data_IF_464092939383
#
_entry.id   IF_464092939383
#
_cell.length_a   1.000
_cell.length_b   1.000
_cell.length_c   1.000
_cell.angle_alpha   90.00
_cell.angle_beta   90.00
_cell.angle_gamma   90.00
#
_symmetry.space_group_name_H-M   'P 1'
#
loop_
_entity.id
_entity.type
_entity.pdbx_description
1 polymer ?
#
# COMPACT_ATOMS: atom_id res chain seq x y z
N UNK A 1 -1.46 15.61 -41.30
CA UNK A 1 -2.65 14.86 -40.72
C UNK A 1 -2.25 13.11 -41.11
N UNK A 2 -1.40 13.05 -42.24
CA UNK A 2 -1.19 11.16 -41.95
C UNK A 2 -0.61 10.74 -40.72
N UNK A 3 0.25 11.37 -40.23
CA UNK A 3 1.15 10.69 -39.41
C UNK A 3 0.00 10.53 -37.90
N UNK A 4 -0.90 11.18 -37.78
CA UNK A 4 -2.64 11.26 -36.59
C UNK A 4 -2.98 10.45 -37.29
N UNK A 5 -3.22 9.54 -38.35
CA UNK A 5 -4.04 8.43 -39.06
C UNK A 5 -3.59 7.10 -38.67
N UNK A 6 -1.77 6.94 -38.52
CA UNK A 6 -0.69 5.89 -37.96
C UNK A 6 -1.58 5.03 -36.95
N UNK A 7 -2.17 5.59 -35.65
CA UNK A 7 -2.41 5.05 -34.68
C UNK A 7 -3.87 3.99 -34.74
N UNK A 8 -4.86 4.58 -35.83
CA UNK A 8 -5.88 4.20 -36.14
C UNK A 8 -6.11 2.86 -36.45
N UNK A 9 -4.58 2.97 -37.68
CA UNK A 9 -4.71 2.02 -38.72
C UNK A 9 -3.72 0.89 -38.00
N UNK A 10 -2.92 1.12 -37.38
CA UNK A 10 -2.54 -0.09 -35.99
C UNK A 10 -2.99 -0.59 -35.26
N UNK A 11 -3.92 0.16 -34.46
CA UNK A 11 -4.30 -0.50 -33.71
C UNK A 11 -5.54 -2.13 -33.72
N UNK A 12 -6.19 -2.18 -34.89
CA UNK A 12 -6.95 -2.95 -34.97
C UNK A 12 -5.67 -4.42 -35.07
N UNK A 13 -4.66 -4.03 -35.94
CA UNK A 13 -3.57 -4.96 -35.73
C UNK A 13 -2.96 -5.28 -34.78
N UNK A 14 -2.89 -4.64 -33.37
CA UNK A 14 -2.02 -4.89 -32.51
C UNK A 14 -3.08 -5.35 -31.73
N UNK A 15 -4.48 -5.16 -31.58
CA UNK A 15 -5.28 -6.02 -31.11
C UNK A 15 -5.83 -7.74 -31.25
N UNK A 16 -5.03 -8.06 -32.39
CA UNK A 16 -4.62 -9.50 -32.83
C UNK A 16 -3.65 -9.87 -32.10
N UNK A 17 -2.53 -9.40 -31.64
CA UNK A 17 -1.14 -9.50 -31.13
C UNK A 17 -1.79 -10.33 -29.35
N UNK A 18 -1.26 -11.01 -29.03
CA UNK A 18 -1.40 -11.68 -27.38
C UNK A 18 -0.07 -11.26 -27.21
N UNK A 19 -0.07 -10.21 -26.28
CA UNK A 19 1.19 -9.37 -25.46
C UNK A 19 1.66 -10.18 -24.18
N UNK A 20 1.00 -11.27 -23.98
CA UNK A 20 1.06 -11.89 -22.85
C UNK A 20 0.60 -13.31 -22.91
N UNK A 21 1.40 -14.44 -22.73
CA UNK A 21 1.25 -16.26 -22.24
C UNK A 21 0.46 -15.98 -20.85
N UNK A 22 -0.46 -16.55 -21.45
CA UNK A 22 -1.03 -17.42 -19.84
C UNK A 22 -0.37 -18.39 -19.27
N UNK A 23 -0.11 -17.84 -17.52
CA UNK A 23 0.63 -18.78 -16.71
C UNK A 23 -0.44 -20.43 -16.67
N UNK A 24 0.39 -21.31 -16.60
CA UNK A 24 -0.61 -23.02 -16.99
C UNK A 24 -1.00 -23.03 -15.39
N UNK A 25 -0.56 -22.74 -14.20
CA UNK A 25 -0.64 -22.29 -12.80
C UNK A 25 -1.73 -21.12 -12.58
N UNK A 26 -2.61 -21.08 -12.54
CA UNK A 26 -3.16 -19.90 -11.98
C UNK A 26 -3.29 -19.72 -10.68
N UNK A 27 -3.27 -18.28 -10.62
CA UNK A 27 -3.48 -18.12 -8.55
C UNK A 27 -4.69 -17.42 -8.44
N UNK A 28 -5.36 -18.08 -7.26
CA UNK A 28 -6.37 -17.12 -6.83
C UNK A 28 -6.17 -15.90 -6.08
N UNK A 29 -6.79 -15.02 -6.00
CA UNK A 29 -7.03 -14.00 -5.36
C UNK A 29 -7.57 -12.95 -5.07
N UNK A 30 -7.97 -12.88 -3.60
CA UNK A 30 -9.02 -11.82 -3.23
C UNK A 30 -8.58 -10.10 -2.80
N UNK A 31 -9.41 -9.39 -3.16
CA UNK A 31 -9.43 -7.77 -2.47
C UNK A 31 -9.96 -7.38 -2.18
N UNK A 32 -9.45 -6.62 -0.72
CA UNK A 32 -10.46 -6.35 0.57
C UNK A 32 -10.73 -4.88 -0.01
N UNK A 33 -12.10 -4.21 0.01
CA UNK A 33 -12.22 -2.78 -0.76
C UNK A 33 -13.59 -2.71 1.22
N UNK A 34 -12.85 -2.09 2.13
CA UNK A 34 -13.46 -1.76 3.16
C UNK A 34 -14.40 -0.41 3.37
N UNK A 35 -14.11 0.40 2.44
CA UNK A 35 -14.25 1.57 1.97
C UNK A 35 -14.57 2.86 2.99
N UNK A 36 -13.70 2.41 4.10
CA UNK A 36 -13.30 3.39 5.20
C UNK A 36 -13.35 4.89 4.78
N UNK A 37 -14.29 5.63 5.61
CA UNK A 37 -14.28 6.91 5.15
C UNK A 37 -12.57 7.63 5.74
N UNK A 38 -12.00 8.63 4.70
CA UNK A 38 -10.71 9.50 5.30
C UNK A 38 -10.66 10.12 6.43
N UNK A 39 -12.09 10.56 7.00
CA UNK A 39 -12.29 11.34 8.25
C UNK A 39 -12.07 10.48 9.24
N UNK A 40 -12.65 9.43 9.31
CA UNK A 40 -12.35 8.64 10.26
C UNK A 40 -11.03 7.31 10.46
N UNK A 41 -10.06 7.56 9.00
CA UNK A 41 -9.19 6.59 8.92
C UNK A 41 -8.08 6.83 9.98
N UNK A 42 -7.49 7.84 10.29
CA UNK A 42 -6.56 8.08 11.16
C UNK A 42 -7.19 7.90 12.80
N UNK A 43 -8.32 7.99 12.75
CA UNK A 43 -8.61 8.14 14.14
C UNK A 43 -8.97 7.21 15.20
N UNK A 44 -8.04 7.04 16.55
CA UNK A 44 -7.87 5.45 17.38
C UNK A 44 -8.90 5.43 17.57
N UNK A 45 -9.79 6.14 18.12
CA UNK A 45 -11.39 5.17 18.08
C UNK A 45 -11.59 4.45 17.21
N UNK A 46 -11.73 4.27 16.25
CA UNK A 46 -12.32 4.04 14.94
C UNK A 46 -11.13 2.34 14.74
N UNK A 47 -9.99 2.89 14.89
CA UNK A 47 -8.68 1.50 14.68
C UNK A 47 -9.63 0.23 15.05
N UNK A 48 -10.18 -0.51 15.52
CA UNK A 48 -10.72 -1.24 16.14
C UNK A 48 -11.23 -2.01 15.10
N UNK A 49 -12.48 -1.16 14.71
CA UNK A 49 -13.58 -1.04 13.98
C UNK A 49 -13.39 -1.27 12.36
N UNK A 50 -12.23 -0.81 12.34
CA UNK A 50 -11.45 -1.04 10.38
C UNK A 50 -10.86 -2.13 10.34
N UNK A 51 -10.13 -2.64 11.53
CA UNK A 51 -9.31 -3.84 11.75
C UNK A 51 -10.32 -5.30 11.47
N UNK A 52 -11.50 -4.64 12.45
CA UNK A 52 -12.30 -5.82 12.40
C UNK A 52 -13.38 -5.91 11.13
N UNK A 53 -13.61 -4.81 10.18
CA UNK A 53 -13.75 -4.86 9.23
C UNK A 53 -13.67 -5.79 8.33
N UNK A 54 -11.55 -5.16 7.74
CA UNK A 54 -10.98 -6.03 7.21
C UNK A 54 -11.11 -7.81 7.65
N UNK A 55 -11.02 -8.29 8.70
CA UNK A 55 -10.54 -9.35 9.23
C UNK A 55 -11.80 -10.12 8.49
N UNK A 56 -13.29 -9.48 8.88
CA UNK A 56 -14.41 -9.93 8.73
C UNK A 56 -14.35 -10.01 7.15
N UNK A 57 -14.01 -9.15 6.11
CA UNK A 57 -14.33 -9.79 4.68
C UNK A 57 -13.41 -10.72 4.23
N UNK A 58 -12.35 -10.93 4.99
CA UNK A 58 -11.29 -11.95 4.71
C UNK A 58 -11.95 -13.11 5.43
N UNK A 59 -12.43 -13.37 6.06
CA UNK A 59 -13.01 -14.39 6.86
C UNK A 59 -13.00 -15.81 6.00
N UNK A 60 -13.62 -16.01 4.79
CA UNK A 60 -13.82 -16.74 3.70
C UNK A 60 -12.52 -16.86 2.80
N UNK A 61 -11.74 -15.98 2.91
CA UNK A 61 -10.61 -16.16 1.98
C UNK A 61 -9.18 -16.51 2.27
N UNK A 62 -9.05 -16.96 3.94
CA UNK A 62 -7.52 -16.82 4.21
C UNK A 62 -6.41 -18.04 3.40
N UNK A 63 -7.44 -18.92 2.64
CA UNK A 63 -6.64 -19.96 1.79
C UNK A 63 -6.43 -19.77 0.85
N UNK A 64 -6.52 -18.44 0.24
CA UNK A 64 -6.73 -17.84 -1.17
C UNK A 64 -5.09 -17.25 -1.09
N UNK A 65 -4.44 -17.74 -2.37
CA UNK A 65 -3.07 -17.42 -2.42
C UNK A 65 -2.48 -16.31 -2.68
N UNK A 66 -3.45 -15.29 -2.53
CA UNK A 66 -3.04 -13.97 -2.40
C UNK A 66 -4.24 -12.70 -2.19
N UNK A 67 -4.15 -12.39 -0.58
CA UNK A 67 -4.92 -11.55 0.16
C UNK A 67 -4.08 -10.34 -0.52
N UNK A 68 -5.52 -9.29 -0.90
CA UNK A 68 -4.71 -7.60 -0.88
C UNK A 68 -5.54 -6.83 0.07
N UNK A 69 -4.92 -5.89 0.70
CA UNK A 69 -5.66 -5.17 1.84
C UNK A 69 -5.46 -3.61 0.97
N UNK A 70 -6.12 -2.67 1.15
CA UNK A 70 -5.72 -1.62 0.43
C UNK A 70 -4.55 -0.80 0.79
N UNK A 71 -4.34 0.54 0.59
CA UNK A 71 -2.94 1.64 1.44
C UNK A 71 -4.10 1.57 2.45
N UNK A 72 -2.92 1.71 3.88
CA UNK A 72 -2.98 1.85 5.04
C UNK A 72 -4.12 1.49 5.89
N UNK A 73 -4.74 -0.42 5.51
CA UNK A 73 -5.75 -0.93 5.62
C UNK A 73 -5.43 -0.84 7.03
N UNK A 74 -4.06 -1.04 8.12
CA UNK A 74 -3.68 -1.03 8.99
C UNK A 74 -3.06 0.46 9.72
N UNK A 75 -4.15 1.59 9.84
CA UNK A 75 -3.29 2.52 10.01
C UNK A 75 -2.71 2.73 10.86
N UNK A 76 -1.83 2.43 12.13
CA UNK A 76 -0.97 2.67 12.65
C UNK A 76 0.47 1.78 12.50
N UNK A 77 1.26 2.88 13.18
CA UNK A 77 3.29 2.27 13.14
C UNK A 77 3.15 0.64 12.94
N UNK A 78 3.58 -0.26 11.86
CA UNK A 78 4.14 -1.49 11.93
C UNK A 78 4.85 -2.14 13.25
N UNK A 79 5.58 -1.13 14.63
CA UNK A 79 5.81 -1.94 15.28
C UNK A 79 4.69 -1.79 16.81
N UNK A 80 3.59 -0.92 16.14
CA UNK A 80 2.77 -1.23 17.14
C UNK A 80 1.92 -1.84 16.96
N UNK A 81 1.98 -2.68 15.51
CA UNK A 81 0.97 -3.41 14.70
C UNK A 81 0.81 -4.92 15.11
N UNK A 82 2.17 -5.14 16.03
CA UNK A 82 2.47 -6.73 16.28
C UNK A 82 1.34 -7.82 16.63
N UNK A 83 0.18 -7.20 17.18
CA UNK A 83 -0.72 -8.30 17.44
C UNK A 83 -1.54 -8.27 16.77
N UNK A 84 -1.64 -7.25 15.76
CA UNK A 84 -3.06 -7.64 14.61
C UNK A 84 -2.28 -8.49 13.14
N UNK A 85 -0.73 -7.86 13.26
CA UNK A 85 -0.08 -9.08 12.08
C UNK A 85 0.06 -10.40 12.93
N UNK A 86 0.62 -10.19 14.34
CA UNK A 86 0.33 -12.17 14.05
C UNK A 86 -0.80 -13.08 14.32
N UNK A 87 -2.09 -11.96 14.45
CA UNK A 87 -3.25 -12.69 14.82
C UNK A 87 -3.63 -12.82 12.65
N UNK A 88 -3.15 -12.16 12.35
CA UNK A 88 -3.40 -12.67 10.39
C UNK A 88 -2.20 -13.46 10.14
N UNK A 89 -1.20 -13.84 10.71
CA UNK A 89 -0.25 -14.46 10.24
C UNK A 89 -0.82 -16.25 10.96
N UNK A 90 -1.38 -16.05 11.87
CA UNK A 90 -2.08 -17.15 12.67
C UNK A 90 -3.63 -17.78 12.21
N UNK A 91 -4.16 -16.95 11.00
CA UNK A 91 -5.31 -17.12 10.29
C UNK A 91 -5.10 -17.87 8.92
N UNK A 92 -3.95 -17.46 8.08
CA UNK A 92 -3.37 -17.78 6.86
C UNK A 92 -3.22 -19.02 6.67
N UNK A 93 -3.68 -19.53 5.82
CA UNK A 93 -3.03 -20.81 4.95
C UNK A 93 -1.51 -20.68 4.52
N UNK A 94 -1.09 -21.79 4.45
CA UNK A 94 0.62 -21.96 4.71
C UNK A 94 0.96 -21.67 3.57
N UNK A 95 -0.02 -21.59 2.54
CA UNK A 95 0.82 -20.99 0.57
C UNK A 95 -0.02 -19.67 0.44
N UNK A 96 -0.37 -19.11 1.53
CA UNK A 96 -1.49 -17.54 1.33
C UNK A 96 -0.33 -16.63 1.82
N UNK A 97 -0.66 -15.48 1.20
CA UNK A 97 0.23 -14.24 1.67
C UNK A 97 -1.04 -13.36 1.52
N UNK A 98 -1.05 -12.34 2.23
CA UNK A 98 -1.56 -11.00 2.70
C UNK A 98 -0.48 -9.79 2.67
N UNK A 99 -1.09 -9.15 1.67
CA UNK A 99 -0.30 -7.89 1.35
C UNK A 99 -1.18 -6.65 1.86
N UNK A 100 -0.43 -5.63 2.57
CA UNK A 100 -1.20 -4.68 3.39
C UNK A 100 -0.64 -3.76 3.31
N UNK A 101 -0.86 -2.39 3.41
CA UNK A 101 -0.66 -0.83 3.59
C UNK A 101 -1.03 -0.45 4.71
N UNK A 102 0.77 0.24 5.79
CA UNK A 102 0.95 -0.22 7.04
C UNK A 102 1.88 1.34 7.13
N UNK A 103 1.67 2.05 7.44
CA UNK A 103 2.57 3.22 7.86
C UNK A 103 4.23 2.44 8.63
N UNK A 104 5.00 2.68 8.76
CA UNK A 104 6.43 2.17 8.94
C UNK A 104 7.47 3.60 9.56
N UNK A 105 7.73 2.84 11.03
CA UNK A 105 8.54 3.90 11.48
C UNK A 105 10.07 3.39 12.32
N UNK A 106 11.24 4.09 11.54
CA UNK A 106 12.22 3.43 11.50
C UNK A 106 12.91 4.26 12.04
N UNK A 107 14.29 3.47 12.52
CA UNK A 107 15.82 4.46 12.36
C UNK A 107 16.47 4.33 10.97
N UNK A 108 16.70 5.36 10.01
CA UNK A 108 17.61 5.32 8.90
C UNK A 108 19.20 5.87 8.96
N UNK A 109 19.62 4.85 9.11
CA UNK A 109 21.55 4.93 8.92
C UNK A 109 21.67 5.73 7.80
N UNK A 110 21.03 6.31 7.09
CA UNK A 110 21.44 7.14 5.93
C UNK A 110 21.56 8.76 6.33
N UNK A 111 20.26 8.75 6.67
CA UNK A 111 20.10 9.83 7.23
C UNK A 111 20.42 10.31 9.01
N UNK A 112 20.99 9.21 9.55
CA UNK A 112 20.82 9.76 10.86
C UNK A 112 19.68 9.78 11.82
N UNK A 113 18.76 9.82 11.62
CA UNK A 113 17.40 10.23 12.11
C UNK A 113 16.05 9.20 11.46
N UNK A 114 15.02 9.06 12.34
CA UNK A 114 13.72 8.47 11.97
C UNK A 114 12.91 8.45 11.02
N UNK A 115 12.71 7.77 10.56
CA UNK A 115 11.70 7.99 9.06
C UNK A 115 10.56 7.79 9.57
N UNK A 116 9.20 7.88 8.98
CA UNK A 116 7.96 7.41 8.47
C UNK A 116 7.66 7.50 7.16
N UNK A 117 7.45 6.13 7.08
CA UNK A 117 7.28 6.11 5.36
C UNK A 117 5.32 5.07 5.20
N UNK A 118 4.57 5.67 4.21
CA UNK A 118 3.67 5.25 3.49
C UNK A 118 4.27 3.34 2.60
N UNK A 119 3.81 2.58 3.25
CA UNK A 119 4.27 0.81 2.86
C UNK A 119 3.31 -0.12 2.66
N UNK A 120 3.92 -0.94 1.89
CA UNK A 120 3.12 -1.91 1.85
C UNK A 120 4.08 -3.20 2.31
N UNK A 121 3.24 -4.19 3.23
CA UNK A 121 3.76 -5.53 3.62
C UNK A 121 3.51 -6.96 3.20
N UNK A 122 4.00 -7.62 3.20
CA UNK A 122 3.67 -9.50 2.61
C UNK A 122 4.27 -9.83 4.36
N UNK A 123 2.71 -10.51 4.77
CA UNK A 123 2.53 -11.22 5.63
C UNK A 123 1.96 -12.73 5.41
N UNK A 124 2.53 -13.75 5.38
CA UNK A 124 2.63 -15.39 5.52
C UNK A 124 3.40 -16.07 4.74
N UNK A 125 3.41 -16.61 3.66
CA UNK A 125 3.85 -17.60 2.93
C UNK A 125 5.16 -16.20 1.67
N UNK A 126 4.81 -14.77 1.81
CA UNK A 126 5.44 -14.03 1.04
C UNK A 126 5.72 -13.32 2.39
N UNK A 127 6.88 -12.56 2.41
CA UNK A 127 7.62 -11.58 3.07
C UNK A 127 8.45 -10.71 2.76
N UNK A 128 8.29 -9.33 3.11
CA UNK A 128 8.88 -8.20 3.20
C UNK A 128 8.24 -7.09 2.81
N UNK A 129 9.20 -5.74 2.53
CA UNK A 129 8.39 -4.50 2.89
C UNK A 129 8.80 -3.51 1.61
N UNK A 130 7.84 -3.07 1.25
CA UNK A 130 8.01 -2.01 0.21
C UNK A 130 7.63 -0.59 0.46
N UNK A 131 8.40 0.33 0.58
CA UNK A 131 8.29 1.75 1.02
C UNK A 131 7.68 2.81 -0.35
N UNK A 132 6.77 3.38 -0.28
CA UNK A 132 6.50 4.57 -1.29
C UNK A 132 7.35 5.05 -1.66
N UNK A 133 7.44 5.40 -2.63
CA UNK A 133 8.70 6.18 -3.39
C UNK A 133 8.03 7.52 -4.31
N UNK A 134 6.77 7.37 -4.66
CA UNK A 134 6.27 8.57 -5.31
C UNK A 134 4.72 8.97 -4.23
N UNK A 135 5.46 9.85 -3.28
CA UNK A 135 4.74 10.90 -2.50
C UNK A 135 3.65 11.81 -2.86
N UNK A 136 2.67 11.57 -2.47
CA UNK A 136 1.53 12.81 -2.94
C UNK A 136 1.76 14.20 -2.32
N UNK A 137 2.09 15.18 -3.77
CA UNK A 137 2.76 16.70 -3.09
C UNK A 137 0.99 17.05 -2.12
N UNK A 138 1.16 17.88 -0.81
CA UNK A 138 0.43 18.37 -0.21
C UNK A 138 -0.59 17.20 0.68
N UNK A 139 -0.45 16.05 0.36
CA UNK A 139 -1.01 14.99 0.88
C UNK A 139 -0.10 14.23 1.85
N UNK A 140 1.04 14.19 1.17
CA UNK A 140 2.05 12.59 1.97
C UNK A 140 3.36 13.80 2.38
N UNK A 141 3.59 14.98 1.75
CA UNK A 141 4.90 15.61 2.20
C UNK A 141 4.94 17.23 1.39
N UNK A 142 4.83 18.06 1.75
CA UNK A 142 5.18 19.73 1.64
C UNK A 142 5.89 20.22 0.67
N UNK A 143 5.47 19.90 -0.66
CA UNK A 143 6.66 20.79 -1.01
C UNK A 143 7.91 22.00 -1.08
N UNK A 144 8.59 22.58 -0.79
CA UNK A 144 9.46 23.56 -0.13
C UNK A 144 9.12 23.69 1.54
N UNK A 145 9.04 22.87 2.34
CA UNK A 145 8.56 22.55 3.14
C UNK A 145 9.30 23.94 4.24
N UNK A 146 10.51 24.48 4.26
CA UNK A 146 11.61 25.38 4.57
C UNK A 146 10.95 26.68 4.30
N UNK A 147 10.38 27.03 3.49
CA UNK A 147 9.59 28.16 2.66
C UNK A 147 8.12 28.52 3.11
N UNK A 148 7.51 27.32 3.38
CA UNK A 148 6.21 27.33 3.32
C UNK A 148 5.44 27.18 4.90
N UNK A 149 6.27 25.90 5.76
CA UNK A 149 5.61 26.31 7.36
C UNK A 149 5.64 27.43 7.47
N UNK A 150 5.94 28.28 7.66
CA UNK A 150 5.67 30.10 8.41
C UNK A 150 4.86 30.43 7.87
N UNK A 151 4.00 30.09 6.29
CA UNK A 151 3.00 31.08 5.57
C UNK A 151 1.84 30.22 5.43
N UNK A 152 2.00 29.06 6.45
CA UNK A 152 0.36 28.47 6.18
C UNK A 152 0.57 27.21 7.16
N UNK A 153 -0.74 27.48 8.06
CA UNK A 153 -0.63 26.92 9.21
C UNK A 153 -1.79 25.67 9.22
N UNK A 154 -2.25 26.04 7.90
CA UNK A 154 -3.27 24.98 7.13
C UNK A 154 -2.90 23.43 7.07
N UNK A 155 -1.61 23.31 6.46
CA UNK A 155 -0.71 22.35 5.79
C UNK A 155 0.27 21.37 7.32
N UNK A 156 -0.57 21.77 8.88
CA UNK A 156 0.07 20.65 9.83
C UNK A 156 -0.95 19.80 9.41
N UNK A 157 -1.14 18.54 8.70
CA UNK A 157 -2.21 17.67 8.30
C UNK A 157 -1.12 16.51 9.10
N UNK A 158 -1.55 15.78 9.87
CA UNK A 158 -0.83 14.48 10.95
C UNK A 158 -0.15 13.67 9.60
N UNK A 159 -0.46 13.56 8.49
CA UNK A 159 0.32 12.86 7.35
C UNK A 159 1.39 13.92 5.93
N UNK A 160 1.61 14.80 6.55
CA UNK A 160 2.75 15.61 5.73
C UNK A 160 4.19 15.40 5.56
N UNK A 161 4.43 14.23 6.60
CA UNK A 161 5.78 14.23 6.50
C UNK A 161 6.45 12.55 6.31
N UNK A 162 5.84 12.12 5.66
CA UNK A 162 6.12 10.68 4.90
C UNK A 162 7.63 10.81 4.26
N UNK A 163 8.59 10.31 4.56
CA UNK A 163 9.59 10.01 4.01
C UNK A 163 10.08 8.89 2.91
N UNK A 164 10.43 9.59 1.70
CA UNK A 164 10.45 8.78 0.17
C UNK A 164 10.89 7.38 0.31
N UNK A 165 10.73 6.44 0.19
CA UNK A 165 11.24 5.07 0.18
C UNK A 165 12.43 5.45 -0.49
N UNK A 166 13.45 3.85 -0.29
CA UNK A 166 14.75 3.93 -1.12
C UNK A 166 14.62 4.06 -2.71
N UNK A 167 15.55 4.00 -3.68
CA UNK A 167 15.03 4.36 -4.52
C UNK A 167 15.35 2.73 -5.31
N UNK A 168 16.29 1.98 -4.88
CA UNK A 168 16.27 0.15 -4.70
C UNK A 168 15.59 -0.64 -3.34
N UNK A 169 14.62 -1.25 -4.22
CA UNK A 169 14.09 -2.07 -2.79
C UNK A 169 13.83 -3.18 -3.57
N UNK A 170 14.07 -4.35 -2.37
CA UNK A 170 13.49 -6.36 -3.17
C UNK A 170 11.91 -5.78 -3.21
N UNK A 171 11.60 -7.12 -3.69
CA UNK A 171 9.84 -7.45 -4.42
C UNK A 171 9.44 -7.90 -3.25
N UNK A 172 8.27 -7.70 -2.78
CA UNK A 172 7.41 -8.64 -1.99
C UNK A 172 7.79 -9.75 -2.33
#
# INVERSE_FOLDING_TARGET
LFVALIPWLVAPAMNRVDWTDLSEDPISFAAMQGNIPQQIKWDPEFLKDQIVTYLGMTEDHWDTDLILWPETAIPIPQDQAGKIIDHISAELGDNSTLITGIPWYGFSDRIEDFTFHNSIMAIGNGEGIYHKQKLVPFGEYVPLQSVLRGLIGFFDLPMSDFSRGPEWQDPL
#
